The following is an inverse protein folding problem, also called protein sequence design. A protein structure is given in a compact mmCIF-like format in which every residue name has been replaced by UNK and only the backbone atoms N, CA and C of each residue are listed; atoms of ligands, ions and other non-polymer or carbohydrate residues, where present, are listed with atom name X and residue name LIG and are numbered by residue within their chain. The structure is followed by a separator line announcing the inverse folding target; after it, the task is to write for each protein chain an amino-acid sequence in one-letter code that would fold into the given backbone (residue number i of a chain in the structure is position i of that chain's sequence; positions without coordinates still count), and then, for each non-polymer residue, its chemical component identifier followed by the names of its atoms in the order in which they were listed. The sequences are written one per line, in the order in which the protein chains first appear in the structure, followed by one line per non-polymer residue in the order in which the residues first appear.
data_IF_399944975723
#
_entry.id   IF_399944975723
#
_cell.length_a   1.000
_cell.length_b   1.000
_cell.length_c   1.000
_cell.angle_alpha   90.00
_cell.angle_beta   90.00
_cell.angle_gamma   90.00
#
_symmetry.space_group_name_H-M   'P 1'
#
loop_
_entity.id
_entity.type
_entity.pdbx_description
1 polymer ?
#
# COMPACT_ATOMS: atom_id res chain seq x y z
N UNK A 1 -0.54 29.20 -18.32
CA UNK A 1 0.51 28.36 -17.69
C UNK A 1 -0.32 27.25 -17.91
N UNK A 2 0.26 25.69 -19.16
CA UNK A 2 -0.42 24.92 -19.22
C UNK A 2 0.06 23.74 -18.26
N UNK A 3 -1.39 23.58 -17.68
CA UNK A 3 -0.41 22.26 -16.67
C UNK A 3 -0.62 21.29 -16.95
N UNK A 4 0.64 20.72 -17.15
CA UNK A 4 0.74 18.83 -17.78
C UNK A 4 0.20 18.39 -16.64
N UNK A 5 -1.12 17.20 -17.57
CA UNK A 5 -1.75 16.44 -17.00
C UNK A 5 -1.19 15.70 -16.46
N UNK A 6 0.29 15.18 -16.30
CA UNK A 6 1.09 14.57 -15.58
C UNK A 6 1.39 15.32 -14.26
N UNK A 7 1.39 16.17 -14.03
CA UNK A 7 1.76 17.44 -12.98
C UNK A 7 0.84 16.41 -11.57
N UNK A 8 1.69 16.53 -10.28
CA UNK A 8 1.40 16.18 -9.51
C UNK A 8 0.15 17.29 -8.63
N UNK A 9 0.77 18.86 -9.43
CA UNK A 9 -0.33 19.52 -8.58
C UNK A 9 -1.62 19.42 -9.02
N UNK A 10 -2.09 18.56 -9.99
CA UNK A 10 -3.41 19.05 -10.57
C UNK A 10 -4.20 17.26 -10.69
N UNK A 11 -2.96 16.39 -10.71
CA UNK A 11 -3.36 14.85 -10.59
C UNK A 11 -3.45 13.92 -9.42
N UNK A 12 -4.07 13.34 -9.14
CA UNK A 12 -4.38 12.74 -7.93
C UNK A 12 -3.51 11.33 -7.78
N UNK A 13 -3.91 10.21 -8.68
CA UNK A 13 -3.19 9.54 -9.29
C UNK A 13 -1.41 9.69 -9.58
N UNK A 14 -1.23 10.94 -10.12
CA UNK A 14 0.50 11.28 -10.28
C UNK A 14 0.63 11.64 -8.49
N UNK A 15 0.03 11.90 -7.93
CA UNK A 15 0.64 12.48 -6.42
C UNK A 15 0.39 11.42 -5.96
N UNK A 16 -0.05 10.59 -5.80
CA UNK A 16 0.05 8.92 -4.90
C UNK A 16 1.01 8.22 -5.86
N UNK A 17 1.37 8.18 -7.20
CA UNK A 17 2.64 7.74 -7.60
C UNK A 17 3.85 8.37 -7.21
N UNK A 18 3.91 9.59 -6.88
CA UNK A 18 5.03 10.31 -6.30
C UNK A 18 5.31 9.22 -5.07
N UNK A 19 4.42 9.11 -4.41
CA UNK A 19 4.92 8.26 -3.11
C UNK A 19 4.90 6.52 -3.47
N UNK A 20 3.98 6.27 -3.89
CA UNK A 20 4.09 4.75 -4.40
C UNK A 20 5.05 4.24 -5.25
N UNK A 21 4.90 4.65 -6.25
CA UNK A 21 5.86 4.30 -7.56
C UNK A 21 7.11 4.53 -6.90
N UNK A 22 7.62 4.57 -6.00
CA UNK A 22 8.97 4.69 -5.66
C UNK A 22 9.22 3.08 -5.11
N UNK A 23 10.45 2.44 -5.88
CA UNK A 23 11.23 1.27 -5.37
C UNK A 23 10.98 0.82 -4.05
N UNK A 24 10.06 -0.13 -3.82
CA UNK A 24 9.92 -0.83 -2.81
C UNK A 24 8.96 -0.12 -1.79
N UNK A 25 8.07 0.64 -2.09
CA UNK A 25 7.26 1.83 -1.21
C UNK A 25 6.36 0.78 -0.93
N UNK A 26 5.62 0.00 -1.78
CA UNK A 26 4.25 -0.66 -1.89
C UNK A 26 4.60 -1.74 -1.34
N UNK A 27 5.85 -2.47 -1.52
CA UNK A 27 6.30 -3.51 -0.46
C UNK A 27 6.09 -3.89 0.93
N UNK A 28 6.51 -2.58 1.31
CA UNK A 28 7.19 -1.97 2.68
C UNK A 28 5.52 -1.71 3.27
N UNK A 29 4.75 -1.07 3.13
CA UNK A 29 2.90 -1.18 3.23
C UNK A 29 2.40 -2.45 3.46
N UNK A 30 2.83 -3.20 1.86
CA UNK A 30 2.28 -4.76 2.38
C UNK A 30 2.70 -6.22 3.26
N UNK A 31 4.08 -5.68 3.86
CA UNK A 31 5.07 -5.94 5.02
C UNK A 31 4.26 -5.44 6.60
N UNK A 32 3.76 -4.09 6.42
CA UNK A 32 2.80 -3.36 7.20
C UNK A 32 1.64 -4.21 7.33
N UNK A 33 0.79 -4.12 6.51
CA UNK A 33 -0.18 -4.71 6.81
C UNK A 33 -0.29 -6.36 7.01
N UNK A 34 0.88 -7.39 7.09
CA UNK A 34 1.18 -8.13 7.72
C UNK A 34 1.53 -8.23 8.64
N UNK A 35 1.46 -6.83 9.30
CA UNK A 35 1.72 -6.58 10.70
C UNK A 35 3.18 -7.02 11.20
N UNK A 36 3.96 -6.56 10.10
CA UNK A 36 5.27 -6.27 10.21
C UNK A 36 5.82 -5.08 10.65
N UNK A 37 6.53 -4.41 12.00
CA UNK A 37 6.58 -3.52 12.37
C UNK A 37 8.21 -2.86 12.73
N UNK A 38 8.68 -4.02 12.71
CA UNK A 38 10.18 -3.88 13.14
C UNK A 38 11.39 -3.62 11.87
N UNK A 39 12.30 -2.46 11.81
CA UNK A 39 13.10 -2.81 10.65
C UNK A 39 13.86 -3.60 10.36
N UNK A 40 14.14 -4.50 11.53
CA UNK A 40 14.67 -5.79 11.49
C UNK A 40 13.54 -7.04 10.23
N UNK A 41 12.35 -6.53 10.80
CA UNK A 41 11.26 -7.81 10.08
C UNK A 41 11.54 -7.21 8.53
N UNK A 42 11.57 -6.01 8.16
CA UNK A 42 10.88 -5.31 7.10
C UNK A 42 12.61 -5.74 6.30
N UNK A 43 13.77 -5.67 6.34
CA UNK A 43 15.13 -6.34 6.27
C UNK A 43 15.13 -7.25 5.75
N UNK A 44 14.33 -8.35 6.56
CA UNK A 44 14.65 -9.76 6.66
C UNK A 44 13.96 -10.06 5.39
N UNK A 45 12.42 -9.74 5.38
CA UNK A 45 11.42 -10.30 4.42
C UNK A 45 11.68 -9.76 3.14
N UNK A 46 12.55 -8.74 2.99
CA UNK A 46 12.56 -7.62 1.47
C UNK A 46 14.06 -7.78 1.22
N UNK A 47 14.57 -8.63 1.75
CA UNK A 47 16.33 -8.87 1.48
C UNK A 47 16.56 -7.30 1.20
N UNK A 48 16.56 -6.10 0.75
CA UNK A 48 16.83 -4.87 1.28
C UNK A 48 17.70 -4.29 1.19
N UNK A 49 18.55 -3.42 0.79
CA UNK A 49 19.72 -2.62 1.33
C UNK A 49 19.38 -2.28 3.07
N UNK A 50 20.10 -1.92 4.10
CA UNK A 50 19.79 -1.03 5.18
C UNK A 50 19.70 0.33 4.84
N UNK A 51 20.55 1.13 3.78
CA UNK A 51 20.49 2.38 3.77
C UNK A 51 19.07 2.78 2.94
N UNK A 52 18.81 1.84 1.76
CA UNK A 52 17.71 1.76 1.00
C UNK A 52 16.59 1.82 2.27
N UNK A 53 16.21 0.64 2.94
CA UNK A 53 15.32 0.51 3.66
C UNK A 53 15.04 1.80 4.85
N UNK A 54 16.05 2.19 5.30
CA UNK A 54 15.62 3.59 6.00
C UNK A 54 15.46 4.56 5.43
N UNK A 55 15.83 4.98 4.34
CA UNK A 55 15.53 6.28 3.73
C UNK A 55 13.78 6.00 3.15
N UNK A 56 13.38 4.44 2.62
CA UNK A 56 12.11 4.46 2.24
C UNK A 56 10.58 4.26 3.35
N UNK A 57 11.18 4.23 4.46
CA UNK A 57 10.42 4.01 5.86
C UNK A 57 10.86 5.36 6.46
N UNK A 58 11.53 6.48 6.04
CA UNK A 58 11.60 7.67 6.39
C UNK A 58 10.87 8.65 5.59
N UNK A 59 10.68 8.39 4.32
CA UNK A 59 9.92 9.00 3.48
C UNK A 59 8.36 8.55 3.42
N UNK A 60 8.15 7.28 3.81
CA UNK A 60 6.33 6.79 4.24
C UNK A 60 6.27 7.68 5.45
N UNK A 61 6.86 7.64 6.15
CA UNK A 61 6.66 8.42 7.72
C UNK A 61 6.36 9.87 7.29
N UNK A 62 7.79 10.65 6.57
CA UNK A 62 7.45 11.64 5.86
C UNK A 62 5.78 11.97 5.01
N UNK A 63 5.40 11.21 4.42
CA UNK A 63 4.44 11.34 3.89
C UNK A 63 2.97 11.23 4.42
N UNK A 64 3.26 10.25 6.03
CA UNK A 64 2.28 10.07 6.75
C UNK A 64 1.43 8.85 6.76
N UNK A 65 2.41 8.05 5.63
CA UNK A 65 1.56 6.94 5.61
C UNK A 65 1.75 5.62 6.69
N UNK A 66 3.29 5.91 7.46
CA UNK A 66 3.65 5.34 8.61
C UNK A 66 3.55 6.05 9.54
N UNK A 67 3.62 5.52 10.88
CA UNK A 67 4.29 6.54 12.05
C UNK A 67 5.59 5.58 12.52
N UNK A 68 6.31 6.17 13.39
CA UNK A 68 6.99 5.81 14.45
C UNK A 68 6.15 5.79 15.75
N UNK A 69 6.30 4.98 16.85
CA UNK A 69 5.69 4.99 18.05
C UNK A 69 7.14 4.05 19.05
N UNK A 70 6.88 4.70 19.75
CA UNK A 70 7.69 3.93 21.12
C UNK A 70 7.57 2.95 21.98
N UNK A 71 7.69 1.77 21.87
CA UNK A 71 7.31 1.01 22.75
C UNK A 71 8.58 0.48 23.91
N UNK A 72 8.03 0.21 25.13
CA UNK A 72 8.46 -0.12 25.95
C UNK A 72 8.66 -1.64 27.03
N UNK A 73 8.88 -2.78 26.65
CA UNK A 73 8.49 -3.39 27.73
C UNK A 73 8.87 -3.38 28.99
N UNK A 74 8.23 -3.79 30.50
CA UNK A 74 8.99 -3.55 31.51
C UNK A 74 10.08 -4.08 31.68
N UNK A 75 11.24 -3.48 32.12
CA UNK A 75 12.70 -4.01 32.45
C UNK A 75 13.50 -3.19 31.49
N UNK A 76 12.87 -3.11 30.03
CA UNK A 76 13.91 -3.11 28.71
C UNK A 76 14.06 -1.20 28.15
N UNK A 77 14.98 -1.62 27.41
CA UNK A 77 15.18 -0.24 26.31
C UNK A 77 14.31 0.29 25.95
N UNK A 78 13.77 1.08 25.53
CA UNK A 78 12.83 2.14 24.39
C UNK A 78 13.00 1.25 22.99
N UNK A 79 11.95 0.77 22.63
CA UNK A 79 12.50 0.27 21.14
C UNK A 79 10.97 0.96 20.32
N UNK A 80 11.75 1.32 19.01
CA UNK A 80 10.73 1.91 18.27
C UNK A 80 9.88 0.78 16.97
N UNK A 81 8.93 1.19 16.21
CA UNK A 81 8.10 0.68 15.96
C UNK A 81 7.46 1.20 14.72
N UNK A 82 7.38 0.84 13.06
CA UNK A 82 6.57 1.31 12.34
C UNK A 82 5.33 0.77 12.07
N UNK A 83 4.02 1.57 11.94
CA UNK A 83 2.74 1.36 12.00
C UNK A 83 1.99 2.08 10.95
N UNK A 84 1.02 1.40 10.75
CA UNK A 84 0.16 2.14 9.35
C UNK A 84 -0.55 3.48 10.41
N UNK A 85 -0.53 4.34 9.76
CA UNK A 85 -1.64 5.62 10.21
C UNK A 85 -2.69 5.26 9.59
N UNK A 86 -4.11 5.93 9.77
CA UNK A 86 -5.11 5.74 9.41
C UNK A 86 -5.00 6.05 7.65
N UNK A 87 -4.35 6.67 7.00
CA UNK A 87 -4.04 6.98 5.73
C UNK A 87 -3.00 6.01 4.89
N UNK A 88 -2.27 5.28 5.95
CA UNK A 88 -1.43 4.12 5.04
C UNK A 88 -2.85 2.66 4.95
N UNK A 89 -3.91 2.64 5.93
CA UNK A 89 -4.83 1.75 6.15
C UNK A 89 -5.87 1.76 4.85
N UNK A 90 -5.69 2.98 4.37
CA UNK A 90 -7.15 3.43 3.43
C UNK A 90 -5.79 2.95 2.06
N UNK A 91 -4.79 2.62 2.11
CA UNK A 91 -4.21 2.18 0.98
C UNK A 91 -4.94 0.26 0.62
N UNK A 92 -5.03 -0.41 1.70
CA UNK A 92 -5.75 -1.57 1.23
C UNK A 92 -6.15 -1.91 -0.33
N UNK A 93 -7.55 -0.54 -0.51
CA UNK A 93 -8.39 -1.40 -2.09
C UNK A 93 -7.11 -1.04 -2.85
N UNK A 94 -6.19 -0.44 -2.62
CA UNK A 94 -5.20 -0.23 -3.49
C UNK A 94 -4.41 -1.01 -4.11
N UNK A 95 -3.55 -1.44 -2.68
CA UNK A 95 -2.83 -2.72 -2.86
C UNK A 95 -3.76 -4.21 -3.19
N UNK A 96 -5.17 -4.32 -2.78
CA UNK A 96 -6.07 -5.46 -2.88
C UNK A 96 -5.95 -5.53 -4.75
N UNK A 97 -6.64 -4.01 -5.82
CA UNK A 97 -6.33 -3.83 -6.90
C UNK A 97 -4.75 -4.51 -7.64
N UNK A 98 -4.27 -3.76 -7.48
CA UNK A 98 -2.68 -4.27 -7.75
C UNK A 98 -2.66 -5.64 -7.51
N UNK A 99 -2.58 -6.57 -6.52
CA UNK A 99 -2.60 -8.21 -6.44
C UNK A 99 -3.64 -8.86 -7.39
N UNK A 100 -4.89 -8.52 -7.27
CA UNK A 100 -6.13 -8.68 -8.18
C UNK A 100 -5.22 -8.74 -9.83
N UNK A 101 -5.11 -7.57 -10.19
CA UNK A 101 -4.44 -7.73 -11.45
C UNK A 101 -3.28 -8.29 -11.82
N UNK A 102 -2.14 -8.34 -10.97
CA UNK A 102 -1.20 -9.29 -10.97
C UNK A 102 -1.70 -11.00 -11.04
N UNK A 103 -2.03 -11.56 -10.37
CA UNK A 103 -3.17 -12.77 -9.98
C UNK A 103 -3.68 -13.31 -10.88
N UNK A 104 -4.58 -12.38 -12.08
CA UNK A 104 -4.86 -12.45 -13.30
C UNK A 104 -4.22 -12.64 -14.62
N UNK A 105 -3.41 -11.67 -14.66
CA UNK A 105 -2.10 -11.56 -15.92
C UNK A 105 -0.76 -12.15 -15.87
N UNK A 106 -0.33 -12.52 -14.53
CA UNK A 106 1.06 -12.39 -14.06
C UNK A 106 1.30 -13.79 -13.54
N UNK A 107 1.09 -14.48 -14.22
CA UNK A 107 0.58 -15.83 -13.53
C UNK A 107 2.18 -16.27 -13.73
N UNK A 108 2.85 -17.00 -12.18
CA UNK A 108 3.45 -17.10 -11.82
C UNK A 108 3.39 -18.99 -11.46
N UNK A 109 4.35 -19.79 -12.35
CA UNK A 109 4.12 -21.09 -11.72
C UNK A 109 4.25 -20.84 -10.07
N UNK A 110 5.12 -20.42 -9.44
CA UNK A 110 5.28 -20.34 -8.10
C UNK A 110 3.78 -19.19 -7.48
N UNK A 111 2.80 -19.86 -6.94
CA UNK A 111 1.75 -19.27 -6.11
C UNK A 111 2.43 -18.63 -5.32
N UNK A 112 2.75 -17.91 -4.70
CA UNK A 112 2.67 -16.64 -3.18
C UNK A 112 1.83 -16.56 -2.08
N UNK A 113 0.26 -17.17 -2.79
CA UNK A 113 -0.50 -16.85 -1.69
C UNK A 113 -0.93 -16.28 -0.86
N UNK A 114 -0.41 -14.97 -1.55
CA UNK A 114 -0.81 -13.37 -0.97
C UNK A 114 -2.37 -13.58 -1.78
N UNK A 115 -3.36 -12.67 -0.61
CA UNK A 115 -4.65 -12.51 -1.08
C UNK A 115 -5.54 -12.17 -0.17
N UNK A 116 -6.22 -11.04 -0.36
CA UNK A 116 -7.26 -9.80 0.71
C UNK A 116 -8.48 -10.74 1.14
N UNK A 117 -8.20 -10.97 2.35
CA UNK A 117 -9.61 -11.73 2.93
C UNK A 117 -10.58 -10.83 3.84
N UNK A 118 -12.21 -10.85 4.07
CA UNK A 118 -12.56 -11.09 4.96
C UNK A 118 -12.07 -11.71 6.76
N UNK A 119 -11.64 -10.60 7.49
CA UNK A 119 -11.03 -11.21 8.49
C UNK A 119 -11.90 -12.59 9.57
N UNK A 120 -13.31 -12.15 9.65
CA UNK A 120 -14.30 -12.46 10.17
C UNK A 120 -14.25 -14.19 9.19
N UNK A 121 -14.39 -14.44 8.43
CA UNK A 121 -14.77 -15.88 7.60
C UNK A 121 -13.46 -16.46 6.69
N UNK A 122 -12.61 -15.73 6.55
CA UNK A 122 -11.65 -15.79 6.47
C UNK A 122 -11.37 -15.95 4.29
N UNK A 123 -12.72 -15.16 4.05
CA UNK A 123 -13.04 -15.77 2.38
C UNK A 123 -12.45 -14.55 2.29
N UNK A 124 -12.17 -15.20 0.91
CA UNK A 124 -11.44 -14.20 -0.22
C UNK A 124 -12.13 -12.84 -0.77
N UNK A 125 -11.94 -12.01 -0.63
CA UNK A 125 -12.23 -10.54 -1.12
C UNK A 125 -11.90 -9.73 -2.44
N UNK A 126 -12.76 -9.03 -3.10
CA UNK A 126 -12.33 -8.70 -4.73
C UNK A 126 -12.44 -7.17 -4.82
N UNK A 127 -11.57 -6.40 -5.05
CA UNK A 127 -11.94 -4.61 -5.28
C UNK A 127 -12.74 -4.60 -6.71
N UNK A 128 -13.82 -3.91 -6.44
CA UNK A 128 -14.67 -3.56 -7.35
C UNK A 128 -15.48 -2.09 -7.73
N UNK A 129 -15.75 -1.80 -8.63
CA UNK A 129 -16.78 -0.67 -8.54
C UNK A 129 -17.96 -0.60 -8.20
N UNK A 130 -18.76 0.13 -7.67
CA UNK A 130 -19.82 0.17 -7.14
C UNK A 130 -20.48 1.54 -7.18
N UNK A 131 -21.67 1.37 -7.27
CA UNK A 131 -22.45 3.12 -7.67
C UNK A 131 -22.75 3.11 -6.13
N UNK A 132 -23.30 4.91 -5.65
CA UNK A 132 -23.41 5.35 -4.46
C UNK A 132 -24.97 4.38 -3.71
N UNK A 133 -25.70 3.57 -4.66
CA UNK A 133 -26.88 2.80 -3.99
C UNK A 133 -25.87 1.52 -3.95
N UNK A 134 -24.56 1.00 -3.91
CA UNK A 134 -24.36 -0.60 -3.95
C UNK A 134 -23.70 -0.81 -4.83
N UNK A 135 -25.06 -0.97 -5.88
CA UNK A 135 -24.83 -1.40 -6.99
C UNK A 135 -23.51 -2.04 -7.24
N UNK A 136 -23.32 -3.11 -7.85
CA UNK A 136 -21.52 -2.98 -8.69
C UNK A 136 -21.83 -2.90 -10.20
N UNK A 137 -20.66 -2.65 -10.46
CA UNK A 137 -20.42 -1.92 -11.94
C UNK A 137 -19.15 -2.79 -12.60
N UNK A 138 -19.47 -3.36 -13.49
CA UNK A 138 -18.15 -3.87 -14.61
C UNK A 138 -17.23 -2.75 -14.62
N UNK A 139 -15.60 -3.74 -14.35
CA UNK A 139 -15.14 -2.53 -15.12
C UNK A 139 -14.65 -1.92 -16.36
N UNK A 140 -15.44 -3.04 -17.28
CA UNK A 140 -15.42 -2.07 -18.60
C UNK A 140 -16.71 -1.54 -19.36
N UNK A 141 -17.79 -0.91 -17.95
CA UNK A 141 -18.25 0.20 -18.14
C UNK A 141 -17.84 1.15 -17.36
N UNK A 142 -16.98 1.12 -16.83
CA UNK A 142 -16.09 2.43 -15.95
C UNK A 142 -15.52 3.59 -16.57
N UNK A 143 -15.49 4.40 -17.11
CA UNK A 143 -14.78 5.70 -17.79
C UNK A 143 -14.06 6.61 -16.88
N UNK A 144 -12.72 6.68 -17.54
CA UNK A 144 -12.10 7.50 -16.88
C UNK A 144 -12.48 9.02 -17.66
N UNK A 145 -12.76 10.13 -16.74
CA UNK A 145 -12.75 11.20 -17.51
C UNK A 145 -12.22 12.48 -17.09
N UNK A 146 -11.59 12.96 -18.27
CA UNK A 146 -10.54 14.26 -18.10
C UNK A 146 -11.46 15.56 -17.48
N UNK A 147 -11.04 16.27 -16.60
CA UNK A 147 -11.44 17.37 -16.10
C UNK A 147 -11.83 18.28 -17.42
N UNK A 148 -12.91 18.95 -17.31
CA UNK A 148 -13.52 20.04 -18.13
C UNK A 148 -12.85 21.45 -17.97
#
# INVERSE_FOLDING_TARGET
MRTDPWSTATCPIARTMAILGQRWAVLIVREAMLGRSRFSEFREQLGVASDVLSARLAELVEAGILAVEDYREPGDRTRSRYVLTDMGRDLTPVLAALGQWGHRHLISPENSGYRFVEESTGEHVLVSFRRADGTWVPSRQVTLLEPT
#
